data_IF_432943340982
#
_entry.id   IF_432943340982
#
_cell.length_a   1.000
_cell.length_b   1.000
_cell.length_c   1.000
_cell.angle_alpha   90.00
_cell.angle_beta   90.00
_cell.angle_gamma   90.00
#
_symmetry.space_group_name_H-M   'P 1'
#
loop_
_entity.id
_entity.type
_entity.pdbx_description
1 polymer ?
#
# COMPACT_ATOMS: atom_id res chain seq x y z
N UNK A 1 -9.05 11.32 18.42
CA UNK A 1 -7.89 11.09 17.62
C UNK A 1 -7.05 11.98 16.43
N UNK A 2 -6.04 12.12 16.39
CA UNK A 2 -4.92 13.38 15.36
C UNK A 2 -6.07 13.01 13.90
N UNK A 3 -6.48 14.09 13.25
CA UNK A 3 -6.56 14.06 11.81
C UNK A 3 -5.64 13.99 11.12
N UNK A 4 -5.58 13.18 10.07
CA UNK A 4 -4.91 13.11 8.90
C UNK A 4 -4.67 14.66 8.28
N UNK A 5 -3.48 14.80 7.77
CA UNK A 5 -2.87 15.99 7.11
C UNK A 5 -3.30 15.78 5.67
N UNK A 6 -3.11 16.96 4.91
CA UNK A 6 -3.13 16.74 3.40
C UNK A 6 -1.90 15.80 3.05
N UNK A 7 -2.45 15.07 2.28
CA UNK A 7 -1.00 13.89 1.73
C UNK A 7 -0.48 14.64 0.31
N UNK A 8 0.84 15.95 0.19
CA UNK A 8 0.66 16.49 -0.92
C UNK A 8 2.32 15.84 -1.67
N UNK A 9 2.77 14.92 -0.88
CA UNK A 9 4.06 14.46 -1.52
C UNK A 9 3.93 13.69 -2.53
N UNK A 10 4.72 13.17 -3.37
CA UNK A 10 4.47 12.50 -4.93
C UNK A 10 4.90 11.14 -4.94
N UNK A 11 5.63 10.92 -3.12
CA UNK A 11 5.96 9.26 -3.07
C UNK A 11 5.54 8.88 -1.78
N UNK A 12 5.14 7.13 -1.91
CA UNK A 12 4.70 6.96 -0.35
C UNK A 12 5.66 7.62 0.98
N UNK A 13 7.01 7.79 0.61
CA UNK A 13 7.66 7.91 1.49
C UNK A 13 7.43 9.10 2.15
N UNK A 14 7.16 10.61 1.27
CA UNK A 14 6.92 11.83 1.52
C UNK A 14 5.55 11.35 2.21
N UNK A 15 5.08 11.19 1.65
CA UNK A 15 3.26 11.49 2.31
C UNK A 15 3.79 10.36 3.51
N UNK A 16 4.06 9.52 3.64
CA UNK A 16 4.02 8.98 5.50
C UNK A 16 4.92 9.65 6.53
N UNK A 17 6.20 10.46 6.11
CA UNK A 17 6.87 11.31 6.40
C UNK A 17 5.89 12.30 7.14
N UNK A 18 5.07 13.57 6.28
CA UNK A 18 3.89 14.10 6.79
C UNK A 18 2.94 13.58 7.61
N UNK A 19 2.43 12.39 7.47
CA UNK A 19 1.68 12.42 8.62
C UNK A 19 2.17 11.33 9.88
N UNK A 20 3.47 11.24 10.06
CA UNK A 20 4.42 11.33 11.16
C UNK A 20 5.05 12.36 11.76
N UNK A 21 5.01 13.34 10.78
CA UNK A 21 5.82 14.62 11.55
C UNK A 21 4.26 15.12 12.29
N UNK A 22 3.15 15.26 11.36
CA UNK A 22 1.66 15.83 11.61
C UNK A 22 1.43 15.02 13.08
N UNK A 23 1.51 14.08 13.24
CA UNK A 23 1.48 13.25 14.52
C UNK A 23 2.09 13.71 15.79
N UNK A 24 3.39 13.84 15.41
CA UNK A 24 4.49 14.02 16.51
C UNK A 24 4.29 15.47 16.87
N UNK A 25 3.42 16.50 16.16
CA UNK A 25 3.48 17.97 16.39
C UNK A 25 2.74 17.83 17.23
N UNK A 26 1.25 16.88 16.48
CA UNK A 26 0.07 17.22 17.75
C UNK A 26 0.25 16.52 19.02
N UNK A 27 1.13 15.66 19.15
CA UNK A 27 0.88 14.73 20.25
C UNK A 27 2.35 15.60 21.32
N UNK A 28 3.27 16.30 20.83
CA UNK A 28 4.31 15.91 21.44
C UNK A 28 5.22 14.41 21.51
N UNK A 29 4.92 13.66 20.91
CA UNK A 29 5.43 12.24 21.36
C UNK A 29 6.29 11.82 20.09
N UNK A 30 7.26 10.85 19.85
CA UNK A 30 7.69 9.92 18.92
C UNK A 30 6.47 9.35 18.07
N UNK A 31 6.53 9.44 16.87
CA UNK A 31 5.11 9.12 15.97
C UNK A 31 5.71 8.03 14.63
N UNK A 32 4.71 7.16 14.58
CA UNK A 32 4.86 6.39 13.53
C UNK A 32 3.63 6.54 12.60
N UNK A 33 4.46 6.77 11.54
CA UNK A 33 3.18 6.26 10.27
C UNK A 33 3.55 5.60 9.13
N UNK A 34 2.79 5.37 8.21
CA UNK A 34 2.60 4.32 7.20
C UNK A 34 2.13 5.21 5.76
N UNK A 35 2.09 4.72 4.73
CA UNK A 35 1.95 5.00 3.64
C UNK A 35 1.86 4.02 2.45
N UNK A 36 1.02 3.45 1.82
CA UNK A 36 1.17 2.12 1.18
C UNK A 36 0.18 2.07 -0.33
N UNK A 37 0.29 1.47 -1.04
CA UNK A 37 -0.64 1.07 -2.35
C UNK A 37 -0.05 0.45 -3.25
N UNK A 38 -0.84 0.15 -4.77
CA UNK A 38 -0.87 -0.83 -5.63
C UNK A 38 -0.04 -0.10 -6.61
N UNK A 39 1.29 -0.20 -7.33
CA UNK A 39 2.00 0.39 -8.38
C UNK A 39 1.72 -0.95 -9.71
N UNK A 40 1.15 -0.31 -10.42
CA UNK A 40 0.92 -1.16 -11.78
C UNK A 40 1.70 -0.37 -13.04
N UNK A 41 2.83 -1.56 -13.30
CA UNK A 41 3.95 -1.01 -14.61
C UNK A 41 2.90 -0.38 -15.87
N UNK A 42 2.02 -1.00 -16.20
CA UNK A 42 1.53 -0.65 -17.27
C UNK A 42 0.80 0.86 -16.87
N UNK A 43 0.33 1.07 -16.13
CA UNK A 43 -0.32 2.57 -15.79
C UNK A 43 0.69 3.84 -15.13
N UNK A 44 1.92 3.24 -15.70
CA UNK A 44 3.35 4.59 -14.89
C UNK A 44 3.29 4.79 -13.41
N UNK A 45 2.75 3.41 -12.76
CA UNK A 45 2.46 3.25 -11.03
C UNK A 45 0.99 3.57 -10.85
N UNK A 46 0.19 4.00 -11.44
CA UNK A 46 -0.94 4.09 -10.82
C UNK A 46 -1.64 2.96 -10.48
N UNK A 47 -2.58 2.52 -9.59
CA UNK A 47 -3.15 3.77 -8.36
C UNK A 47 -2.24 4.56 -7.53
N UNK A 48 -1.30 3.68 -7.18
CA UNK A 48 0.35 4.23 -7.24
C UNK A 48 -0.51 4.93 -5.22
N UNK A 49 -0.50 6.30 -4.86
CA UNK A 49 -0.74 6.99 -3.78
C UNK A 49 -2.44 7.36 -4.37
N UNK A 50 -3.21 7.31 -4.71
CA UNK A 50 -4.32 7.74 -4.86
C UNK A 50 -4.82 5.75 -4.63
N UNK A 51 -4.71 4.89 -4.38
CA UNK A 51 -4.88 3.51 -4.54
C UNK A 51 -6.33 3.33 -3.81
N UNK A 52 -6.56 4.02 -2.45
CA UNK A 52 -7.54 3.84 -1.51
C UNK A 52 -8.70 5.12 -2.17
N UNK A 53 -8.39 5.71 -3.36
CA UNK A 53 -9.66 6.58 -3.63
C UNK A 53 -9.48 6.69 -5.30
N UNK A 54 -9.08 5.49 -5.88
CA UNK A 54 -8.69 6.01 -7.28
C UNK A 54 -9.46 6.19 -8.42
N UNK A 55 -11.05 5.60 -7.99
CA UNK A 55 -12.34 6.07 -8.26
C UNK A 55 -13.16 7.49 -8.27
N UNK A 56 -12.04 7.81 -6.79
CA UNK A 56 -13.09 9.36 -6.27
C UNK A 56 -13.95 8.90 -5.69
N UNK A 57 -14.31 7.73 -5.34
CA UNK A 57 -15.57 7.21 -4.75
C UNK A 57 -15.15 7.10 -3.13
N UNK A 58 -15.99 7.60 -2.25
CA UNK A 58 -16.01 7.32 -0.63
C UNK A 58 -16.73 6.27 -0.43
N UNK A 59 -16.55 5.81 1.06
CA UNK A 59 -17.62 4.64 2.13
C UNK A 59 -17.67 3.22 1.27
N UNK A 60 -18.16 2.95 1.70
CA UNK A 60 -18.57 0.83 1.36
C UNK A 60 -18.53 0.78 0.09
N UNK A 61 -18.34 1.44 -1.19
CA UNK A 61 -18.49 1.31 -2.49
C UNK A 61 -16.84 1.41 -3.26
N UNK A 62 -15.81 2.37 -1.93
CA UNK A 62 -14.66 2.92 -2.80
C UNK A 62 -13.96 1.60 -3.44
N UNK A 63 -13.79 0.66 -2.40
CA UNK A 63 -12.96 -0.56 -2.84
C UNK A 63 -13.34 -1.49 -4.63
N UNK A 64 -14.81 -1.48 -4.47
CA UNK A 64 -15.35 -2.19 -5.69
C UNK A 64 -15.23 -1.09 -6.66
N UNK A 65 -15.30 0.04 -6.77
CA UNK A 65 -15.14 0.93 -7.92
C UNK A 65 -13.71 1.25 -8.10
N UNK A 66 -12.93 1.44 -7.29
CA UNK A 66 -11.62 1.36 -7.49
C UNK A 66 -11.00 -0.10 -8.62
N UNK A 67 -11.94 -1.12 -7.78
CA UNK A 67 -11.35 -2.55 -8.80
C UNK A 67 -11.56 -1.87 -10.28
N UNK A 68 -13.32 -1.30 -10.43
CA UNK A 68 -13.50 -1.54 -11.52
C UNK A 68 -12.90 -0.70 -12.23
N UNK A 69 -12.32 -0.02 -11.95
CA UNK A 69 -11.57 1.37 -12.93
C UNK A 69 -10.39 0.78 -13.38
N UNK A 70 -9.64 0.06 -12.23
CA UNK A 70 -8.56 -0.16 -12.50
C UNK A 70 -8.90 -1.73 -14.01
N UNK A 71 -9.74 -2.38 -13.89
CA UNK A 71 -9.60 -3.53 -14.95
C UNK A 71 -10.17 -2.63 -16.20
N UNK A 72 -11.63 -2.13 -15.86
CA UNK A 72 -11.41 -0.87 -17.07
C UNK A 72 -9.83 -0.56 -17.90
N UNK A 73 -9.09 0.54 -17.08
CA UNK A 73 -8.08 0.83 -17.45
C UNK A 73 -6.75 -0.35 -17.93
N UNK A 74 -7.09 -1.62 -17.38
CA UNK A 74 -6.23 -2.81 -18.34
C UNK A 74 -6.66 -3.38 -18.87
N UNK A 75 -7.88 -2.88 -19.57
CA UNK A 75 -8.97 -3.53 -20.53
C UNK A 75 -7.99 -4.29 -22.10
N UNK A 76 -6.99 -3.35 -22.20
CA UNK A 76 -6.34 -3.56 -23.76
C UNK A 76 -5.12 -3.83 -23.59
N UNK A 77 -4.24 -4.35 -22.00
CA UNK A 77 -3.14 -4.91 -21.74
C UNK A 77 -3.50 -6.05 -21.48
N UNK A 78 -2.11 -6.90 -22.12
CA UNK A 78 -1.94 -8.57 -22.52
C UNK A 78 -1.65 -8.84 -21.34
N UNK A 79 -1.63 -9.99 -20.89
CA UNK A 79 -1.50 -10.84 -19.29
C UNK A 79 0.18 -10.31 -18.92
N UNK A 80 0.84 -10.57 -20.07
CA UNK A 80 2.42 -10.51 -20.18
C UNK A 80 2.91 -8.89 -19.21
N UNK A 81 1.91 -7.77 -19.14
CA UNK A 81 2.40 -6.53 -19.31
C UNK A 81 1.75 -6.24 -17.94
N UNK A 82 1.14 -7.11 -17.13
CA UNK A 82 0.15 -7.16 -15.82
C UNK A 82 0.73 -6.81 -14.46
N UNK A 83 1.91 -7.01 -14.81
CA UNK A 83 3.16 -6.86 -13.93
C UNK A 83 2.33 -5.33 -12.64
N UNK A 84 2.40 -5.88 -11.20
CA UNK A 84 2.41 -5.04 -10.07
C UNK A 84 2.99 -5.48 -8.86
N UNK A 85 3.02 -4.35 -8.05
CA UNK A 85 3.07 -4.33 -6.51
C UNK A 85 2.68 -3.92 -5.78
N UNK A 86 2.46 -4.85 -4.60
CA UNK A 86 1.95 -3.90 -3.23
C UNK A 86 3.23 -3.30 -2.56
N UNK A 87 3.21 -1.61 -2.25
CA UNK A 87 4.09 -0.98 -1.32
C UNK A 87 3.97 -0.79 -0.08
N UNK A 88 4.53 -0.89 0.97
CA UNK A 88 4.18 -0.39 2.08
C UNK A 88 5.31 0.73 2.81
N UNK A 89 5.14 1.57 2.75
CA UNK A 89 6.67 2.57 3.95
C UNK A 89 6.11 2.66 5.18
N UNK A 90 7.20 3.11 5.77
CA UNK A 90 7.03 2.74 7.38
C UNK A 90 8.06 3.64 7.84
N UNK A 91 7.72 4.92 8.52
CA UNK A 91 8.53 5.71 9.15
C UNK A 91 7.94 6.23 10.47
N UNK A 92 9.37 6.22 11.17
CA UNK A 92 9.55 6.60 12.73
C UNK A 92 10.13 7.86 13.05
N UNK A 93 9.32 8.75 13.28
CA UNK A 93 10.23 10.06 13.82
C UNK A 93 10.37 10.33 15.11
N UNK A 94 11.52 10.57 15.84
CA UNK A 94 11.35 10.86 17.41
C UNK A 94 10.85 11.94 17.39
N UNK A 95 10.97 13.22 17.01
CA UNK A 95 10.50 14.20 16.62
C UNK A 95 9.95 14.94 16.13
N UNK A 96 9.29 16.07 15.66
CA UNK A 96 8.96 16.88 14.29
C UNK A 96 9.56 17.38 13.50
N UNK A 97 10.87 17.65 13.93
CA UNK A 97 12.26 18.03 13.35
C UNK A 97 13.41 17.30 13.17
N UNK A 98 12.94 15.97 13.01
CA UNK A 98 13.93 15.02 13.34
C UNK A 98 14.29 14.70 11.66
N UNK A 99 15.80 14.67 12.10
CA UNK A 99 16.45 14.84 10.54
C UNK A 99 17.03 13.52 9.94
N UNK A 100 16.75 12.95 10.93
CA UNK A 100 17.19 11.25 10.49
C UNK A 100 15.94 10.41 10.66
N UNK A 101 14.85 10.11 10.31
CA UNK A 101 13.66 9.46 10.39
C UNK A 101 14.45 7.87 10.28
N UNK A 102 13.73 7.24 11.01
CA UNK A 102 13.72 5.38 10.86
C UNK A 102 12.95 5.18 9.54
N UNK A 103 13.23 4.74 8.15
CA UNK A 103 12.43 4.82 7.35
C UNK A 103 12.41 2.96 6.51
N UNK A 104 11.73 2.29 6.78
CA UNK A 104 11.43 1.11 6.03
C UNK A 104 10.23 0.83 5.43
N UNK A 105 10.84 -0.13 4.06
CA UNK A 105 9.90 -0.37 3.24
C UNK A 105 10.05 -2.16 2.89
N UNK A 106 8.89 -2.24 2.34
CA UNK A 106 8.32 -3.79 1.72
C UNK A 106 7.41 -3.85 0.62
N UNK A 107 7.96 -4.69 -0.25
CA UNK A 107 6.85 -5.03 -1.73
C UNK A 107 6.82 -6.14 -1.71
N UNK A 108 5.81 -6.34 -2.24
CA UNK A 108 5.00 -7.76 -2.96
C UNK A 108 5.04 -7.55 -3.93
N UNK A 109 5.51 -8.13 -5.04
CA UNK A 109 5.56 -8.44 -6.26
C UNK A 109 4.28 -9.52 -6.92
N UNK A 110 3.68 -8.78 -8.22
CA UNK A 110 2.47 -10.14 -8.49
C UNK A 110 2.11 -9.33 -9.64
N UNK A 111 0.79 -10.11 -10.27
CA UNK A 111 0.19 -9.16 -11.38
C UNK A 111 -1.12 -9.26 -11.05
N UNK A 112 -1.99 -8.50 -11.97
CA UNK A 112 -3.21 -8.05 -11.97
C UNK A 112 -4.32 -9.43 -13.29
N UNK A 113 -5.05 -9.66 -12.54
CA UNK A 113 -5.91 -10.96 -13.23
C UNK A 113 -6.74 -10.10 -13.92
N UNK A 114 -7.70 -10.88 -14.92
CA UNK A 114 -9.07 -9.73 -15.50
C UNK A 114 -10.10 -10.06 -14.98
N UNK A 115 -10.13 -11.13 -14.03
CA UNK A 115 -11.39 -11.24 -13.20
C UNK A 115 -11.34 -11.34 -11.92
N UNK A 116 -11.85 -11.09 -10.99
CA UNK A 116 -11.76 -10.95 -9.23
C UNK A 116 -11.96 -12.63 -9.12
N UNK A 117 -11.05 -12.74 -7.79
CA UNK A 117 -10.66 -13.89 -7.35
C UNK A 117 -10.57 -13.60 -5.66
N UNK A 118 -11.40 -14.99 -4.91
CA UNK A 118 -11.20 -14.97 -3.82
C UNK A 118 -12.02 -13.77 -3.04
N UNK A 119 -12.57 -13.75 -2.03
CA UNK A 119 -13.50 -13.33 -1.17
C UNK A 119 -13.07 -12.66 0.67
N UNK A 120 -11.59 -12.54 0.58
CA UNK A 120 -10.84 -12.27 1.68
C UNK A 120 -10.32 -11.07 1.40
N UNK A 121 -9.38 -10.68 2.88
CA UNK A 121 -9.00 -9.02 2.38
C UNK A 121 -9.60 -7.61 2.18
N UNK A 122 -9.46 -7.01 1.40
CA UNK A 122 -9.78 -5.63 0.88
C UNK A 122 -9.10 -5.31 -0.52
N UNK A 123 -9.81 -4.17 -0.35
CA UNK A 123 -9.01 -3.15 -1.66
C UNK A 123 -8.57 -3.93 -2.95
N UNK A 124 -7.65 -4.35 -3.19
CA UNK A 124 -7.41 -5.14 -4.73
C UNK A 124 -7.43 -6.26 -4.62
N UNK A 125 -7.31 -6.96 -3.57
CA UNK A 125 -6.40 -8.33 -2.90
C UNK A 125 -7.36 -9.54 -4.14
N UNK A 126 -8.46 -9.20 -4.47
CA UNK A 126 -9.09 -9.90 -5.28
C UNK A 126 -8.69 -10.21 -6.89
N UNK A 127 -7.75 -8.92 -7.00
CA UNK A 127 -7.20 -8.83 -8.68
C UNK A 127 -6.09 -8.87 -8.62
N UNK A 128 -5.48 -9.32 -7.28
CA UNK A 128 -3.47 -9.23 -7.22
C UNK A 128 -3.30 -10.47 -6.95
N UNK A 129 -2.71 -11.16 -7.81
CA UNK A 129 -1.99 -12.15 -7.95
C UNK A 129 -0.38 -12.57 -7.62
N UNK A 130 -0.48 -13.54 -6.63
CA UNK A 130 0.95 -13.90 -6.18
C UNK A 130 1.54 -14.92 -6.64
N UNK A 131 2.40 -14.93 -7.69
CA UNK A 131 2.86 -15.97 -7.85
C UNK A 131 3.89 -17.15 -6.88
N UNK A 132 4.61 -16.76 -5.98
CA UNK A 132 4.28 -17.11 -4.67
C UNK A 132 3.44 -18.11 -4.63
N UNK A 133 2.20 -17.44 -4.21
CA UNK A 133 1.13 -18.53 -3.73
C UNK A 133 0.79 -19.49 -4.81
N UNK A 134 0.80 -18.93 -5.98
CA UNK A 134 0.30 -19.43 -7.08
C UNK A 134 -1.98 -19.44 -7.03
N UNK A 135 -2.19 -18.53 -6.28
CA UNK A 135 -3.39 -17.33 -6.09
C UNK A 135 -3.70 -16.35 -6.14
N UNK A 136 -4.41 -15.80 -5.79
CA UNK A 136 -4.93 -14.13 -5.31
C UNK A 136 -4.58 -13.68 -3.81
N UNK A 137 -4.37 -12.83 -3.53
CA UNK A 137 -4.50 -12.38 -2.08
C UNK A 137 -6.06 -12.17 -1.26
N UNK A 138 -6.87 -12.51 -2.39
CA UNK A 138 -8.21 -12.80 -1.82
C UNK A 138 -9.03 -14.06 -1.69
N UNK A 139 -7.62 -15.06 -1.97
CA UNK A 139 -7.72 -16.66 -2.05
C UNK A 139 -7.18 -17.03 -0.86
N UNK A 140 -6.46 -16.25 -0.46
CA UNK A 140 -5.45 -16.27 0.74
C UNK A 140 -6.43 -16.47 2.09
N UNK A 141 -6.21 -17.43 3.27
CA UNK A 141 -6.34 -17.16 4.52
C UNK A 141 -5.72 -15.64 5.23
N UNK A 142 -6.10 -14.81 6.11
CA UNK A 142 -5.32 -13.76 6.83
C UNK A 142 -3.81 -14.16 7.40
N UNK A 143 -3.77 -15.57 7.92
CA UNK A 143 -2.67 -15.96 8.58
C UNK A 143 -1.69 -15.95 7.21
N UNK A 144 -1.92 -16.44 6.04
CA UNK A 144 -0.91 -17.07 4.86
C UNK A 144 -0.47 -15.55 4.65
N UNK A 145 -1.31 -14.58 4.08
CA UNK A 145 -1.35 -13.11 3.43
C UNK A 145 -0.12 -12.33 4.59
N UNK A 146 -0.34 -12.53 5.55
CA UNK A 146 0.15 -11.83 6.64
C UNK A 146 1.82 -12.12 6.55
N UNK A 147 1.95 -13.45 6.01
CA UNK A 147 3.33 -14.13 5.92
C UNK A 147 4.33 -13.32 4.70
N UNK A 148 3.63 -12.52 3.85
CA UNK A 148 3.78 -12.31 2.64
C UNK A 148 3.93 -10.78 2.26
N UNK A 149 2.85 -10.32 2.83
CA UNK A 149 2.56 -8.72 2.40
C UNK A 149 3.76 -8.26 2.34
N UNK A 150 3.26 -6.81 2.06
CA UNK A 150 4.13 -5.61 1.71
C UNK A 150 4.17 -4.87 3.10
N UNK A 151 3.30 -4.94 3.86
CA UNK A 151 3.08 -4.39 5.34
C UNK A 151 3.32 -5.18 6.39
N UNK A 152 4.01 -6.54 6.29
CA UNK A 152 4.67 -7.65 7.02
C UNK A 152 5.82 -7.56 6.52
N UNK A 153 5.89 -7.67 5.42
CA UNK A 153 7.84 -7.20 5.13
C UNK A 153 8.42 -5.63 5.32
N UNK A 154 7.32 -4.70 5.39
CA UNK A 154 8.28 -3.33 6.10
C UNK A 154 8.26 -3.30 7.73
N UNK A 155 7.37 -3.94 8.19
CA UNK A 155 7.87 -4.38 9.71
C UNK A 155 9.09 -5.11 9.91
N UNK A 156 8.90 -6.06 9.10
CA UNK A 156 9.94 -6.85 9.17
C UNK A 156 11.68 -6.15 9.32
N UNK A 157 11.25 -5.36 8.42
CA UNK A 157 12.81 -4.04 7.54
C UNK A 157 12.38 -3.34 9.36
N UNK A 158 11.74 -2.55 9.62
CA UNK A 158 11.53 -1.73 10.61
C UNK A 158 11.92 -2.37 11.85
N UNK A 159 11.70 -3.79 12.53
CA UNK A 159 12.02 -4.37 13.54
C UNK A 159 13.70 -4.69 13.45
N UNK A 160 14.28 -4.83 12.77
CA UNK A 160 15.69 -5.55 12.35
C UNK A 160 16.57 -3.78 12.50
N UNK A 161 15.59 -2.85 11.79
CA UNK A 161 16.59 -1.31 12.46
C UNK A 161 16.32 -1.00 13.98
N UNK A 162 15.49 -1.13 14.55
CA UNK A 162 15.13 -0.84 16.20
C UNK A 162 15.57 -1.89 16.72
N UNK A 163 16.14 -2.40 15.99
CA UNK A 163 17.16 -3.61 17.07
C UNK A 163 18.38 -3.50 17.19
N UNK A 164 19.02 -2.98 15.56
CA UNK A 164 20.24 -2.71 15.22
C UNK A 164 21.11 -1.75 16.46
#
# INVERSE_FOLDING_TARGET
>A
GIESPEETGLTFVENAILKARYASEKSGLPAIADDSGLVVDALNGAPGLYSARYAGVDGDEADAKNREKLLAELADVSTERRQAKFVSTIVLLQHPSDPSPIIAQGECDGQIIYEEKGENGFGYDSLFFSPEKGCTFAELETVEKKKISHRAKALTVLKSKLTA
#
